data_IF_526566265752
#
_entry.id   IF_526566265752
#
_cell.length_a   1.000
_cell.length_b   1.000
_cell.length_c   1.000
_cell.angle_alpha   90.00
_cell.angle_beta   90.00
_cell.angle_gamma   90.00
#
_symmetry.space_group_name_H-M   'P 1'
#
loop_
_entity.id
_entity.type
_entity.pdbx_description
1 polymer ?
#
# COMPACT_ATOMS: atom_id res chain seq x y z
N UNK A 1 3.82 9.00 14.82
CA UNK A 1 3.80 8.38 13.95
C UNK A 1 2.55 7.65 13.92
N UNK A 2 1.39 7.68 14.03
CA UNK A 2 0.39 6.86 14.53
C UNK A 2 0.31 5.66 13.46
N UNK A 3 -0.38 5.93 12.30
CA UNK A 3 -0.70 4.95 11.34
C UNK A 3 0.73 4.20 10.94
N UNK A 4 1.75 4.73 11.11
CA UNK A 4 3.49 4.02 10.03
C UNK A 4 3.71 3.29 11.78
N UNK A 5 2.90 3.31 13.47
CA UNK A 5 3.13 2.26 14.43
C UNK A 5 2.41 1.20 14.28
N UNK A 6 1.09 1.26 14.22
CA UNK A 6 0.17 0.46 13.42
C UNK A 6 0.30 -0.60 12.83
N UNK A 7 0.42 0.16 11.43
CA UNK A 7 1.16 -1.17 10.54
C UNK A 7 2.36 -1.32 10.72
N UNK A 8 3.52 -0.90 10.74
CA UNK A 8 4.75 -1.83 11.40
C UNK A 8 4.30 -2.66 12.47
N UNK A 9 2.81 -2.32 13.43
CA UNK A 9 3.06 -3.87 14.64
C UNK A 9 2.24 -4.82 14.16
N UNK A 10 1.52 -5.14 13.02
CA UNK A 10 0.32 -5.60 12.36
C UNK A 10 1.00 -6.18 11.46
N UNK A 11 2.72 -5.98 10.61
CA UNK A 11 3.10 -6.61 9.86
C UNK A 11 3.90 -7.71 11.01
N UNK A 12 4.44 -6.99 11.92
CA UNK A 12 5.63 -7.94 12.47
C UNK A 12 5.44 -8.97 13.55
N UNK A 13 3.59 -8.91 14.14
CA UNK A 13 3.10 -10.01 14.39
C UNK A 13 2.49 -11.10 13.26
N UNK A 14 1.51 -10.27 12.47
CA UNK A 14 0.98 -11.31 11.53
C UNK A 14 2.33 -11.90 10.61
N UNK A 15 3.23 -11.55 10.29
CA UNK A 15 4.36 -12.21 9.52
C UNK A 15 4.86 -13.63 10.18
N UNK A 16 4.58 -13.56 11.73
CA UNK A 16 5.59 -14.37 12.21
C UNK A 16 4.29 -15.25 12.64
N UNK A 17 3.21 -15.26 12.79
CA UNK A 17 1.89 -16.29 12.55
C UNK A 17 1.22 -17.17 11.14
N UNK A 18 1.64 -16.15 10.30
CA UNK A 18 1.30 -16.61 8.98
C UNK A 18 2.67 -17.47 8.94
N UNK A 19 3.98 -17.19 8.51
CA UNK A 19 5.30 -18.26 8.63
C UNK A 19 6.12 -18.19 9.59
N UNK A 20 5.42 -19.39 10.52
CA UNK A 20 6.26 -19.88 11.82
C UNK A 20 7.00 -20.75 11.21
N UNK A 21 8.41 -21.37 11.66
CA UNK A 21 9.04 -21.82 11.36
C UNK A 21 9.25 -23.41 11.00
N UNK A 22 8.46 -24.00 11.09
CA UNK A 22 7.55 -25.37 10.72
C UNK A 22 7.05 -24.94 9.16
N UNK A 23 7.33 -24.03 8.89
CA UNK A 23 6.55 -23.95 7.59
C UNK A 23 4.84 -23.21 7.56
N UNK A 24 4.65 -22.53 6.68
CA UNK A 24 2.42 -22.14 6.68
C UNK A 24 1.95 -22.55 6.50
N UNK A 25 2.30 -24.12 5.90
CA UNK A 25 1.26 -25.19 5.32
C UNK A 25 0.98 -26.29 6.57
N UNK A 26 -0.21 -26.54 6.83
CA UNK A 26 -0.43 -27.75 7.47
C UNK A 26 -1.49 -28.76 6.85
N UNK A 27 -1.78 -29.42 7.17
CA UNK A 27 -2.49 -30.30 5.88
C UNK A 27 -3.69 -31.06 7.30
N UNK A 28 -4.87 -30.92 6.61
CA UNK A 28 -5.82 -31.58 8.03
C UNK A 28 -6.28 -32.95 7.19
N UNK A 29 -6.66 -34.26 7.61
CA UNK A 29 -7.45 -35.38 6.97
C UNK A 29 -8.74 -34.78 7.57
N UNK A 30 -9.71 -34.96 6.38
CA UNK A 30 -11.13 -35.35 6.75
C UNK A 30 -11.41 -37.11 6.21
N UNK A 31 -12.44 -37.01 7.29
CA UNK A 31 -12.96 -38.41 7.72
C UNK A 31 -12.00 -39.44 8.32
N UNK A 32 -11.87 -40.86 8.24
CA UNK A 32 -10.80 -41.96 8.97
C UNK A 32 -9.33 -41.71 8.93
N UNK A 33 -8.42 -41.38 9.68
CA UNK A 33 -7.41 -41.09 9.95
C UNK A 33 -6.72 -42.29 10.08
N UNK A 34 -5.70 -43.14 9.02
CA UNK A 34 -5.26 -44.20 8.73
C UNK A 34 -3.76 -43.80 8.48
N UNK A 35 -2.90 -44.98 9.16
CA UNK A 35 -1.22 -44.53 9.52
C UNK A 35 -1.15 -44.10 8.08
N UNK A 36 -1.52 -44.26 6.84
CA UNK A 36 -1.32 -44.23 5.46
C UNK A 36 -1.22 -43.06 5.06
N UNK A 37 -3.05 -42.45 5.72
CA UNK A 37 -3.04 -41.15 5.22
C UNK A 37 -2.47 -40.02 5.98
N UNK A 38 -1.58 -40.34 7.34
CA UNK A 38 -1.20 -39.49 7.73
C UNK A 38 0.28 -39.61 6.84
N UNK A 39 0.97 -40.58 6.63
CA UNK A 39 2.29 -40.10 6.00
C UNK A 39 2.26 -39.70 4.48
N UNK A 40 0.60 -39.80 4.11
CA UNK A 40 0.56 -38.69 2.80
C UNK A 40 0.30 -36.86 3.29
N UNK A 41 -0.29 -37.49 4.13
CA UNK A 41 -0.75 -35.78 4.31
C UNK A 41 0.94 -35.02 4.79
N UNK A 42 1.75 -35.66 5.94
CA UNK A 42 3.18 -35.59 6.30
C UNK A 42 3.51 -34.99 4.87
N UNK A 43 3.88 -35.96 3.54
CA UNK A 43 4.28 -35.92 2.48
C UNK A 43 3.78 -34.60 1.53
N UNK A 44 2.84 -34.11 1.66
CA UNK A 44 1.90 -33.15 1.07
C UNK A 44 2.18 -32.10 1.68
N UNK A 45 2.58 -32.01 3.38
CA UNK A 45 3.00 -30.50 4.11
C UNK A 45 3.80 -30.15 3.73
N UNK A 46 5.27 -31.57 3.66
CA UNK A 46 6.84 -31.02 3.77
C UNK A 46 6.74 -30.20 2.19
N UNK A 47 6.21 -30.93 1.60
CA UNK A 47 6.42 -30.75 -0.25
C UNK A 47 6.07 -29.06 -0.63
N UNK A 48 4.65 -28.68 -0.09
CA UNK A 48 3.86 -27.60 -0.36
C UNK A 48 4.81 -26.28 0.45
N UNK A 49 5.48 -26.88 2.01
CA UNK A 49 6.53 -26.23 2.67
C UNK A 49 7.61 -25.57 1.63
N UNK A 50 8.41 -26.58 1.39
CA UNK A 50 9.66 -26.65 0.34
C UNK A 50 8.96 -25.99 -0.72
N UNK A 51 8.01 -25.79 -1.69
CA UNK A 51 7.83 -24.50 -2.43
C UNK A 51 7.24 -23.68 -2.50
N UNK A 52 6.72 -22.94 -0.94
CA UNK A 52 6.85 -21.88 -0.64
C UNK A 52 7.55 -21.38 0.16
N UNK A 53 8.63 -21.76 0.81
CA UNK A 53 9.88 -21.47 1.34
C UNK A 53 10.98 -21.61 1.03
N UNK A 54 11.52 -22.25 -0.03
CA UNK A 54 12.79 -22.58 -1.21
C UNK A 54 12.75 -22.42 -2.47
N UNK A 55 11.73 -22.82 -3.08
CA UNK A 55 11.28 -23.06 -4.25
C UNK A 55 11.03 -21.20 -4.94
N UNK A 56 10.10 -20.64 -4.25
CA UNK A 56 9.28 -19.35 -4.52
C UNK A 56 10.25 -18.33 -3.55
N UNK A 57 11.60 -18.01 -3.58
CA UNK A 57 12.30 -17.02 -3.00
C UNK A 57 11.51 -16.15 -2.80
N UNK A 58 10.88 -15.09 -3.57
CA UNK A 58 10.02 -14.48 -3.49
C UNK A 58 9.05 -14.26 -2.70
N UNK A 59 8.18 -15.26 -2.43
CA UNK A 59 6.91 -15.61 -1.29
C UNK A 59 7.16 -14.85 0.31
N UNK A 60 8.18 -14.62 0.55
CA UNK A 60 8.18 -14.15 2.21
C UNK A 60 8.14 -12.87 1.54
N UNK A 61 8.81 -12.07 1.14
CA UNK A 61 9.48 -10.81 0.84
C UNK A 61 7.96 -10.03 0.18
N UNK A 62 6.84 -10.95 -0.77
CA UNK A 62 6.31 -10.44 -1.65
C UNK A 62 4.87 -10.37 0.20
N UNK A 63 5.14 -11.51 1.10
CA UNK A 63 4.05 -11.25 1.96
C UNK A 63 4.10 -10.17 2.89
N UNK A 64 5.38 -9.80 3.06
CA UNK A 64 5.77 -8.78 3.63
C UNK A 64 5.45 -7.27 3.44
N UNK A 65 5.62 -7.09 1.93
CA UNK A 65 4.66 -6.11 1.52
C UNK A 65 3.53 -6.11 1.22
N UNK A 66 2.72 -6.81 1.47
CA UNK A 66 0.92 -7.54 1.42
C UNK A 66 0.80 -6.81 2.75
N UNK A 67 1.17 -7.49 3.85
CA UNK A 67 0.86 -7.37 5.66
C UNK A 67 0.83 -5.99 5.70
N UNK A 68 2.22 -5.45 4.87
CA UNK A 68 2.71 -3.45 5.34
C UNK A 68 1.48 -2.56 4.23
N UNK A 69 1.35 -2.83 3.19
CA UNK A 69 -0.04 -2.22 2.60
C UNK A 69 -1.53 -2.41 3.09
N UNK A 70 -1.76 -3.85 3.55
CA UNK A 70 -3.35 -4.50 3.71
C UNK A 70 -3.65 -3.58 4.93
N UNK A 71 -3.37 -2.94 6.19
CA UNK A 71 -3.66 -2.36 7.26
C UNK A 71 -3.96 -1.23 6.54
N UNK A 72 -2.99 -0.60 5.83
CA UNK A 72 -2.64 0.99 5.27
C UNK A 72 -4.37 1.50 4.17
N UNK A 73 -3.93 0.45 3.34
CA UNK A 73 -4.54 0.82 2.25
C UNK A 73 -6.05 0.06 2.45
N UNK A 74 -6.02 -1.14 3.19
CA UNK A 74 -7.60 -1.99 3.58
C UNK A 74 -7.75 -3.15 2.62
N UNK A 75 -7.09 -2.83 1.47
CA UNK A 75 -6.76 -4.20 -0.09
C UNK A 75 -6.08 -4.11 -0.29
N UNK A 76 -6.05 -5.47 -0.25
CA UNK A 76 -4.22 -6.34 -1.17
C UNK A 76 -4.36 -7.25 -1.56
N UNK A 77 -3.82 -7.65 -2.83
CA UNK A 77 -3.72 -8.45 -3.70
C UNK A 77 -2.57 -9.10 -4.22
N UNK A 78 -2.52 -10.53 -4.27
CA UNK A 78 -1.84 -11.42 -4.61
C UNK A 78 -1.99 -12.42 -5.74
N UNK A 79 -1.73 -12.18 -6.43
CA UNK A 79 -1.25 -13.00 -7.87
C UNK A 79 -0.41 -14.28 -7.69
N UNK A 80 -0.82 -15.33 -8.23
CA UNK A 80 -0.45 -16.86 -8.29
C UNK A 80 -0.90 -16.62 -9.35
N UNK A 81 0.70 -17.18 -10.32
CA UNK A 81 0.21 -18.01 -11.51
C UNK A 81 2.15 -18.89 -11.71
N UNK A 82 2.10 -19.24 -13.17
CA UNK A 82 3.21 -20.03 -13.55
C UNK A 82 3.80 -18.57 -14.25
N UNK A 83 5.33 -18.77 -13.83
CA UNK A 83 6.34 -18.21 -14.69
C UNK A 83 7.05 -18.96 -15.39
N UNK A 84 6.52 -18.60 -17.24
CA UNK A 84 7.14 -19.83 -18.12
C UNK A 84 8.73 -19.25 -18.19
N UNK A 85 9.13 -18.23 -17.90
CA UNK A 85 10.71 -17.79 -17.77
C UNK A 85 11.69 -18.20 -16.66
N UNK A 86 10.56 -18.44 -15.63
CA UNK A 86 11.43 -19.77 -14.73
C UNK A 86 10.71 -20.59 -13.97
N UNK A 87 10.03 -21.12 -15.10
CA UNK A 87 9.63 -22.54 -15.19
C UNK A 87 9.24 -22.89 -13.79
N UNK A 88 8.67 -22.20 -13.04
CA UNK A 88 8.11 -21.98 -11.30
C UNK A 88 6.82 -21.76 -11.33
N UNK A 89 6.13 -22.08 -10.13
CA UNK A 89 5.02 -20.83 -9.89
C UNK A 89 5.67 -19.62 -9.49
N UNK A 90 4.61 -18.76 -9.45
CA UNK A 90 5.91 -17.38 -8.52
C UNK A 90 4.42 -16.70 -7.92
N UNK A 91 4.65 -16.18 -6.09
CA UNK A 91 3.78 -15.40 -5.69
C UNK A 91 4.23 -13.55 -6.11
N UNK A 92 2.60 -12.64 -6.23
CA UNK A 92 3.38 -11.52 -6.07
C UNK A 92 2.46 -10.58 -5.76
N UNK A 93 2.90 -9.72 -4.69
CA UNK A 93 1.93 -8.69 -4.09
C UNK A 93 0.97 -7.37 -5.38
N UNK A 94 0.09 -7.47 -5.18
CA UNK A 94 -0.17 -6.27 -6.21
C UNK A 94 -1.27 -5.76 -5.41
N UNK A 95 -0.65 -4.50 -5.76
CA UNK A 95 -1.19 -2.83 -4.68
C UNK A 95 -3.21 -2.65 -5.10
N UNK A 96 -3.57 -1.88 -4.09
CA UNK A 96 -4.84 -2.23 -4.83
C UNK A 96 -4.91 -1.21 -6.03
N UNK A 97 -3.67 -0.27 -6.10
CA UNK A 97 -3.97 1.02 -6.90
C UNK A 97 -3.81 0.19 -8.94
N UNK A 98 -3.06 -0.81 -8.47
CA UNK A 98 -2.82 -1.58 -10.08
C UNK A 98 -3.81 -2.80 -9.97
N UNK A 99 -4.61 -2.63 -9.23
CA UNK A 99 -5.75 -3.70 -9.02
C UNK A 99 -7.29 -3.10 -9.70
N UNK A 100 -7.45 -3.72 -10.96
CA UNK A 100 -9.43 -2.71 -11.39
C UNK A 100 -10.07 -3.66 -11.85
N UNK A 101 -11.56 -3.62 -11.00
CA UNK A 101 -12.55 -3.99 -10.94
C UNK A 101 -14.01 -3.04 -11.53
N UNK A 102 -14.84 -3.85 -12.35
CA UNK A 102 -16.08 -3.35 -12.51
C UNK A 102 -16.44 -2.77 -11.04
N UNK A 103 -17.36 -1.49 -11.22
CA UNK A 103 -17.68 -0.82 -10.69
C UNK A 103 -18.71 -1.71 -9.28
N UNK A 104 -19.38 -2.04 -9.74
CA UNK A 104 -20.63 -2.87 -9.68
C UNK A 104 -20.59 -4.22 -8.59
N UNK A 105 -19.19 -4.94 -9.17
CA UNK A 105 -19.06 -6.04 -8.55
C UNK A 105 -18.76 -5.83 -7.10
N UNK A 106 -19.11 -6.79 -6.31
CA UNK A 106 -18.72 -7.23 -4.59
C UNK A 106 -17.27 -8.11 -4.26
N UNK A 107 -17.12 -9.35 -4.98
CA UNK A 107 -17.00 -10.16 -5.28
C UNK A 107 -15.65 -10.60 -6.01
N UNK A 108 -14.53 -10.67 -5.82
CA UNK A 108 -13.88 -11.29 -7.05
C UNK A 108 -13.78 -12.47 -8.24
N UNK A 109 -14.46 -13.36 -7.04
CA UNK A 109 -15.27 -14.97 -7.52
C UNK A 109 -16.35 -14.96 -8.99
N UNK A 110 -17.20 -13.62 -8.39
CA UNK A 110 -18.47 -13.37 -9.16
C UNK A 110 -17.91 -12.25 -10.36
N UNK A 111 -16.82 -11.62 -10.43
CA UNK A 111 -16.31 -10.18 -11.25
C UNK A 111 -16.79 -10.78 -12.51
N UNK A 112 -16.98 -10.49 -13.44
CA UNK A 112 -17.03 -10.56 -14.94
C UNK A 112 -15.99 -9.90 -15.16
N UNK A 113 -15.11 -9.06 -14.69
CA UNK A 113 -13.89 -8.34 -15.53
C UNK A 113 -13.50 -7.67 -14.52
N UNK A 114 -12.22 -8.04 -14.25
CA UNK A 114 -10.70 -7.53 -13.67
C UNK A 114 -9.56 -7.12 -14.37
N UNK A 115 -8.81 -6.46 -13.58
CA UNK A 115 -7.78 -5.98 -14.64
C UNK A 115 -6.07 -5.59 -13.91
N UNK A 116 -5.47 -6.11 -14.12
CA UNK A 116 -4.06 -5.89 -13.25
C UNK A 116 -3.23 -5.46 -14.60
N UNK A 117 -2.82 -3.92 -14.02
CA UNK A 117 -2.28 -3.40 -14.30
C UNK A 117 -0.55 -2.72 -14.19
N UNK A 118 0.38 -3.52 -14.99
CA UNK A 118 1.56 -3.89 -15.24
C UNK A 118 2.54 -2.93 -15.87
N UNK A 119 3.58 -1.91 -15.03
CA UNK A 119 4.75 -1.32 -15.79
C UNK A 119 5.79 -2.27 -16.28
N UNK A 120 6.20 -2.87 -17.28
CA UNK A 120 6.83 -3.73 -17.70
C UNK A 120 8.37 -3.19 -18.40
N UNK A 121 9.36 -3.10 -18.24
CA UNK A 121 10.41 -2.47 -18.98
C UNK A 121 10.59 -3.12 -20.41
N UNK A 122 10.72 -3.05 -21.46
CA UNK A 122 10.75 -3.13 -22.74
C UNK A 122 11.68 -4.53 -22.89
N UNK A 123 12.97 -4.26 -22.40
CA UNK A 123 13.72 -5.82 -22.06
C UNK A 123 12.34 -7.14 -21.20
N UNK A 124 12.24 -6.65 -20.55
CA UNK A 124 10.62 -7.61 -19.78
C UNK A 124 10.13 -8.00 -20.88
N UNK A 125 9.00 -7.36 -21.51
CA UNK A 125 8.28 -7.85 -22.72
C UNK A 125 8.76 -8.43 -23.82
N UNK A 126 10.12 -7.80 -24.28
CA UNK A 126 10.87 -8.76 -25.03
C UNK A 126 11.20 -9.94 -24.83
N UNK A 127 11.54 -10.12 -23.44
CA UNK A 127 11.67 -11.97 -23.04
C UNK A 127 10.53 -12.66 -23.14
N UNK A 128 9.46 -12.31 -22.70
CA UNK A 128 7.96 -12.68 -22.99
C UNK A 128 7.35 -13.13 -24.09
N UNK A 129 8.26 -12.00 -25.26
CA UNK A 129 7.49 -12.24 -26.98
C UNK A 129 8.83 -13.73 -27.13
N UNK A 130 10.20 -13.12 -26.89
CA UNK A 130 11.15 -14.88 -27.05
C UNK A 130 10.31 -15.73 -26.61
N UNK A 131 9.82 -16.14 -25.61
CA UNK A 131 9.71 -17.23 -24.87
C UNK A 131 8.18 -17.38 -25.29
N UNK A 132 7.75 -17.11 -26.01
CA UNK A 132 6.37 -17.26 -27.02
C UNK A 132 5.11 -16.80 -26.19
N UNK A 133 5.26 -16.71 -25.13
CA UNK A 133 4.49 -15.98 -24.35
C UNK A 133 2.97 -15.00 -24.58
N UNK A 134 4.21 -14.10 -25.03
CA UNK A 134 3.29 -12.54 -25.69
C UNK A 134 3.95 -12.59 -27.43
N UNK A 135 2.97 -12.19 -28.08
CA UNK A 135 2.70 -12.01 -29.93
C UNK A 135 4.58 -11.22 -30.16
N UNK A 136 5.09 -11.31 -30.79
CA UNK A 136 6.35 -10.71 -31.28
C UNK A 136 5.95 -9.38 -32.27
N UNK A 137 5.76 -8.58 -31.29
CA UNK A 137 5.25 -7.42 -32.29
C UNK A 137 5.89 -5.92 -31.70
N UNK A 138 5.99 -5.14 -32.72
CA UNK A 138 6.92 -3.86 -32.40
C UNK A 138 5.55 -2.83 -31.70
N UNK A 139 6.48 -2.56 -30.75
CA UNK A 139 5.50 -1.61 -29.64
C UNK A 139 6.11 -0.54 -29.85
N UNK A 140 5.01 0.52 -29.77
CA UNK A 140 5.86 1.96 -29.92
C UNK A 140 5.91 2.26 -27.95
N UNK A 141 6.97 3.06 -27.38
CA UNK A 141 7.33 3.37 -26.28
C UNK A 141 6.49 4.69 -25.92
N UNK A 142 5.61 4.80 -24.84
CA UNK A 142 5.12 5.89 -24.81
C UNK A 142 5.24 6.72 -23.34
N UNK A 143 5.38 7.94 -22.65
CA UNK A 143 5.29 8.45 -21.41
C UNK A 143 4.28 7.41 -20.99
N UNK A 144 4.69 6.82 -19.63
CA UNK A 144 3.29 6.55 -18.75
C UNK A 144 3.01 7.66 -17.96
N UNK A 145 2.00 8.48 -18.08
CA UNK A 145 1.38 9.05 -17.29
C UNK A 145 1.50 8.73 -16.03
N UNK A 146 2.58 9.64 -15.47
CA UNK A 146 2.56 9.76 -13.81
C UNK A 146 0.82 9.43 -12.97
N UNK A 147 1.29 8.98 -12.17
CA UNK A 147 -0.59 8.66 -11.63
C UNK A 147 0.19 9.74 -10.40
N UNK A 148 -0.83 10.57 -10.17
CA UNK A 148 -0.93 11.26 -9.31
C UNK A 148 -0.50 10.95 -7.52
N UNK A 149 -1.13 9.48 -7.63
CA UNK A 149 -0.68 8.95 -6.16
C UNK A 149 1.09 8.56 -6.15
N UNK A 150 1.75 8.41 -7.68
CA UNK A 150 3.01 7.96 -7.55
C UNK A 150 4.02 9.41 -7.45
N UNK A 151 3.03 10.35 -7.84
CA UNK A 151 4.12 11.79 -7.93
C UNK A 151 3.47 12.02 -6.26
N UNK A 152 3.00 11.86 -5.54
CA UNK A 152 2.84 12.24 -4.35
C UNK A 152 3.81 11.63 -3.11
N UNK A 153 3.87 10.04 -3.57
CA UNK A 153 4.79 9.04 -3.03
C UNK A 153 6.16 9.78 -3.18
N UNK A 154 6.97 9.82 -4.34
CA UNK A 154 7.80 10.76 -4.72
C UNK A 154 7.90 12.03 -3.91
N UNK A 155 6.93 12.93 -3.87
CA UNK A 155 7.37 14.10 -3.17
C UNK A 155 7.57 13.99 -1.79
N UNK A 156 6.82 12.92 -1.30
CA UNK A 156 6.64 12.13 0.08
C UNK A 156 8.51 12.26 0.66
N UNK A 157 8.82 11.09 -0.49
CA UNK A 157 10.09 10.09 -0.68
C UNK A 157 11.17 11.18 -0.50
N UNK A 158 11.16 13.01 -0.88
CA UNK A 158 11.90 13.72 -1.37
C UNK A 158 12.50 12.83 -2.67
N UNK A 159 11.71 12.21 -3.47
CA UNK A 159 12.40 12.04 -5.14
C UNK A 159 11.74 12.95 -6.41
N UNK A 160 13.08 13.99 -6.42
CA UNK A 160 12.55 14.57 -7.72
C UNK A 160 12.24 13.18 -8.69
N UNK A 161 11.10 13.49 -9.51
CA UNK A 161 10.86 12.95 -10.66
C UNK A 161 12.13 13.40 -11.89
N UNK A 162 12.98 12.07 -11.97
CA UNK A 162 14.28 12.03 -12.90
C UNK A 162 13.26 11.71 -14.17
N UNK A 163 13.64 12.70 -15.57
CA UNK A 163 13.31 11.98 -16.30
C UNK A 163 13.48 10.55 -17.01
N UNK A 164 12.38 9.39 -16.72
CA UNK A 164 12.61 8.28 -17.14
C UNK A 164 13.34 7.72 -18.87
N UNK A 165 14.66 7.65 -18.53
CA UNK A 165 15.23 6.89 -19.62
C UNK A 165 14.87 5.72 -19.89
N UNK A 166 14.48 5.03 -19.08
CA UNK A 166 13.74 3.81 -19.25
C UNK A 166 12.73 3.57 -20.12
N UNK A 167 12.54 3.56 -21.59
CA UNK A 167 11.11 3.07 -21.62
C UNK A 167 9.90 2.16 -21.23
N UNK A 168 9.11 2.06 -20.97
CA UNK A 168 8.16 1.49 -20.55
C UNK A 168 7.49 1.30 -20.90
N UNK A 169 6.54 -0.20 -21.08
CA UNK A 169 4.95 -0.44 -21.05
C UNK A 169 4.17 -0.73 -20.12
N UNK A 170 3.10 0.37 -20.02
CA UNK A 170 2.10 -0.10 -19.25
C UNK A 170 0.93 -1.09 -19.77
N UNK A 171 1.36 -2.20 -19.69
CA UNK A 171 0.38 -3.64 -20.22
C UNK A 171 -0.81 -3.62 -18.91
N UNK A 172 -1.95 -4.20 -19.78
CA UNK A 172 -3.33 -4.13 -19.26
C UNK A 172 -3.75 -5.26 -19.54
N UNK A 173 -3.31 -6.78 -18.00
CA UNK A 173 -3.84 -7.82 -18.27
C UNK A 173 -5.37 -7.96 -17.60
N UNK A 174 -6.19 -8.15 -18.65
CA UNK A 174 -7.17 -8.09 -18.01
C UNK A 174 -7.90 -9.95 -18.07
N UNK A 175 -8.64 -10.08 -16.75
CA UNK A 175 -9.39 -11.62 -16.85
C UNK A 175 -10.88 -11.24 -17.30
N UNK A 176 -11.54 -11.49 -17.77
CA UNK A 176 -12.88 -11.03 -18.51
C UNK A 176 -13.61 -12.25 -18.98
N UNK A 177 -15.15 -12.36 -18.85
CA UNK A 177 -15.76 -13.42 -19.87
C UNK A 177 -16.22 -12.56 -20.91
N UNK A 178 -15.75 -13.04 -22.18
CA UNK A 178 -15.91 -12.81 -23.53
C UNK A 178 -16.08 -13.68 -24.59
N UNK A 179 -17.56 -13.27 -25.48
CA UNK A 179 -17.47 -14.10 -26.57
C UNK A 179 -16.67 -13.34 -27.79
N UNK A 180 -15.76 -14.95 -28.04
CA UNK A 180 -14.64 -14.59 -29.32
C UNK A 180 -15.66 -14.69 -30.67
N UNK A 181 -15.46 -14.31 -31.39
CA UNK A 181 -15.44 -14.31 -32.92
C UNK A 181 -14.91 -15.67 -33.44
N UNK A 182 -15.30 -16.28 -33.88
CA UNK A 182 -14.39 -18.16 -33.93
C UNK A 182 -14.29 -18.49 -32.88
N UNK A 183 -14.75 -18.34 -31.95
CA UNK A 183 -14.63 -19.25 -30.80
C UNK A 183 -15.71 -19.30 -29.68
N UNK A 184 -16.42 -18.96 -30.29
CA UNK A 184 -18.55 -19.19 -29.74
C UNK A 184 -18.93 -20.07 -28.71
N UNK A 185 -18.81 -20.18 -27.59
CA UNK A 185 -20.01 -21.06 -27.45
C UNK A 185 -20.89 -21.73 -27.55
N UNK A 186 -21.28 -23.03 -28.23
CA UNK A 186 -22.34 -23.43 -28.65
C UNK A 186 -23.69 -22.57 -28.20
N UNK A 187 -24.04 -22.53 -26.39
CA UNK A 187 -25.16 -22.48 -26.09
C UNK A 187 -24.96 -20.16 -25.78
N UNK A 188 -23.94 -19.70 -26.50
CA UNK A 188 -23.59 -18.54 -26.27
C UNK A 188 -23.52 -17.71 -25.12
N UNK A 189 -23.00 -18.29 -24.18
CA UNK A 189 -22.29 -18.01 -22.74
C UNK A 189 -20.96 -17.28 -23.20
N UNK A 190 -20.49 -16.36 -22.93
CA UNK A 190 -19.18 -15.86 -22.54
C UNK A 190 -18.25 -16.29 -21.78
N UNK A 191 -17.58 -17.03 -22.46
CA UNK A 191 -16.35 -17.77 -21.58
C UNK A 191 -15.01 -16.88 -21.37
N UNK A 192 -14.79 -17.34 -20.01
CA UNK A 192 -13.56 -16.67 -19.58
C UNK A 192 -11.93 -16.67 -20.29
N UNK A 193 -11.44 -15.50 -20.27
CA UNK A 193 -10.34 -15.75 -20.84
C UNK A 193 -9.39 -14.39 -20.21
N UNK A 194 -7.74 -14.66 -20.06
CA UNK A 194 -7.13 -13.66 -19.84
C UNK A 194 -6.62 -12.70 -21.27
N UNK A 195 -6.53 -11.64 -21.45
CA UNK A 195 -6.36 -10.88 -22.54
C UNK A 195 -5.07 -9.67 -22.02
N UNK A 196 -4.15 -9.51 -22.08
CA UNK A 196 -2.82 -8.69 -22.30
C UNK A 196 -3.05 -7.77 -23.64
N UNK A 197 -3.11 -6.80 -23.00
CA UNK A 197 -3.30 -5.31 -23.95
C UNK A 197 -2.01 -4.50 -23.96
N UNK A 198 -0.72 -3.66 -24.77
CA UNK A 198 -0.44 -2.80 -24.30
C UNK A 198 -1.39 -1.31 -24.27
N UNK A 199 -1.53 -0.60 -23.60
CA UNK A 199 -1.87 0.60 -23.17
C UNK A 199 -1.90 1.09 -24.47
N UNK A 200 -0.92 1.82 -24.54
CA UNK A 200 -0.08 2.82 -25.67
C UNK A 200 -0.81 2.81 -27.06
N UNK A 201 -0.20 1.31 -27.20
CA UNK A 201 -0.44 1.01 -28.91
C UNK A 201 -1.79 0.49 -28.59
N UNK A 202 -2.87 -0.07 -27.90
CA UNK A 202 -4.13 -0.92 -28.10
C UNK A 202 -3.78 -2.12 -28.51
N UNK A 203 -2.39 -2.51 -28.80
CA UNK A 203 -1.86 -4.15 -29.47
C UNK A 203 -2.23 -4.79 -28.58
N UNK A 204 -3.26 -6.04 -29.19
CA UNK A 204 -3.59 -7.52 -27.96
C UNK A 204 -2.16 -8.01 -28.35
N UNK A 205 -1.46 -8.55 -27.50
CA UNK A 205 0.00 -8.87 -27.09
C UNK A 205 -0.28 -10.79 -26.56
N UNK A 206 -1.03 -11.15 -25.61
CA UNK A 206 -1.96 -12.14 -25.64
C UNK A 206 -3.47 -12.74 -25.47
N UNK A 207 -4.03 -13.60 -25.75
CA UNK A 207 -5.46 -14.16 -25.40
C UNK A 207 -5.15 -15.36 -24.92
N UNK A 208 -5.17 -15.89 -23.81
CA UNK A 208 -5.28 -17.38 -22.86
C UNK A 208 -6.92 -17.83 -22.47
N UNK A 209 -7.25 -18.86 -22.58
CA UNK A 209 -7.96 -19.28 -22.05
C UNK A 209 -7.86 -19.72 -20.78
N UNK A 210 -8.87 -19.35 -20.12
CA UNK A 210 -9.22 -18.98 -18.32
C UNK A 210 -9.38 -20.41 -17.60
N UNK A 211 -9.71 -21.65 -18.38
CA UNK A 211 -10.39 -22.66 -17.89
C UNK A 211 -9.45 -23.95 -17.60
N UNK A 212 -9.34 -25.18 -17.75
CA UNK A 212 -8.79 -26.64 -17.39
C UNK A 212 -9.65 -26.76 -18.93
N UNK A 213 -8.51 -27.82 -19.78
CA UNK A 213 -9.15 -28.28 -20.91
C UNK A 213 -10.35 -29.33 -20.87
N UNK A 214 -9.77 -30.09 -19.55
CA UNK A 214 -10.57 -30.73 -19.39
C UNK A 214 -11.66 -30.71 -18.49
N UNK A 215 -12.30 -29.43 -18.08
CA UNK A 215 -13.16 -28.79 -17.62
C UNK A 215 -14.44 -29.02 -18.30
N UNK A 216 -15.55 -29.31 -18.48
CA UNK A 216 -16.91 -29.45 -19.19
C UNK A 216 -17.76 -28.04 -19.32
N UNK A 217 -17.47 -27.85 -17.73
CA UNK A 217 -18.23 -26.75 -17.23
C UNK A 217 -17.78 -24.86 -17.68
N UNK A 218 -16.27 -24.93 -18.20
CA UNK A 218 -15.41 -24.02 -18.23
C UNK A 218 -15.17 -23.16 -16.97
N UNK A 219 -15.05 -23.35 -15.88
CA UNK A 219 -14.98 -22.92 -14.68
C UNK A 219 -13.44 -21.84 -14.66
N UNK A 220 -13.71 -20.82 -14.49
CA UNK A 220 -12.80 -19.44 -13.96
C UNK A 220 -11.48 -19.86 -13.25
N UNK A 221 -10.55 -20.27 -13.60
CA UNK A 221 -9.27 -20.07 -13.07
C UNK A 221 -8.94 -18.68 -11.76
N UNK A 222 -9.00 -19.11 -10.62
CA UNK A 222 -8.20 -17.78 -9.92
C UNK A 222 -7.00 -17.39 -9.89
N UNK A 223 -6.36 -16.52 -10.45
CA UNK A 223 -4.93 -16.44 -10.08
C UNK A 223 -4.71 -15.88 -9.28
N UNK A 224 -5.89 -14.34 -9.04
CA UNK A 224 -5.68 -13.33 -7.68
C UNK A 224 -6.45 -13.99 -6.43
N UNK A 225 -5.84 -13.49 -5.49
CA UNK A 225 -6.49 -13.22 -3.81
C UNK A 225 -6.55 -12.25 -3.43
N UNK A 226 -7.97 -12.10 -3.26
CA UNK A 226 -7.98 -10.45 -2.27
C UNK A 226 -8.30 -10.64 -0.94
N UNK A 227 -7.45 -9.78 -0.33
CA UNK A 227 -7.07 -9.93 1.43
C UNK A 227 -7.75 -8.34 1.61
N UNK A 228 -8.60 -8.47 2.14
CA UNK A 228 -9.15 -7.49 2.96
C UNK A 228 -8.94 -6.75 4.89
N UNK A 229 -8.81 -5.92 4.95
CA UNK A 229 -8.80 -5.86 6.67
C UNK A 229 -9.74 -5.13 7.00
N UNK A 230 -10.46 -4.56 6.61
CA UNK A 230 -11.66 -4.30 7.40
C UNK A 230 -12.87 -3.94 6.12
N UNK A 231 -13.65 -4.73 6.73
CA UNK A 231 -14.76 -4.92 5.48
C UNK A 231 -15.12 -3.65 5.10
N UNK A 232 -15.64 -3.21 3.61
CA UNK A 232 -16.30 -2.19 3.70
C UNK A 232 -17.57 -2.18 2.36
N UNK A 233 -18.25 -1.27 2.24
CA UNK A 233 -19.41 -1.10 1.77
C UNK A 233 -19.49 -2.10 0.15
N UNK A 234 -17.99 -1.89 -0.43
CA UNK A 234 -18.06 -2.05 -2.14
C UNK A 234 -17.00 -3.13 -1.86
N UNK A 235 -16.25 -2.93 -3.07
CA UNK A 235 -15.30 -4.45 -3.24
C UNK A 235 -14.20 -4.15 -2.76
N UNK A 236 -13.90 -2.94 -2.12
CA UNK A 236 -12.64 -2.59 -1.96
C UNK A 236 -12.38 -2.38 -0.11
N UNK A 237 -12.28 -2.83 0.63
CA UNK A 237 -12.06 -3.23 2.21
C UNK A 237 -11.15 -1.57 2.83
N UNK A 238 -11.39 -1.37 4.23
CA UNK A 238 -11.40 -0.02 4.65
C UNK A 238 -9.76 -0.35 5.44
N UNK A 239 -8.91 0.37 5.36
CA UNK A 239 -7.76 0.88 5.63
C UNK A 239 -7.59 1.73 7.25
N UNK A 240 -6.56 1.67 7.67
CA UNK A 240 -6.23 2.68 8.94
C UNK A 240 -6.52 4.21 8.20
N UNK A 241 -6.11 3.92 7.54
CA UNK A 241 -6.16 5.68 6.54
C UNK A 241 -7.35 6.54 6.44
N UNK A 242 -7.98 5.41 6.19
CA UNK A 242 -9.71 5.43 6.01
C UNK A 242 -10.17 5.91 7.47
N UNK A 243 -9.87 5.46 8.48
CA UNK A 243 -10.55 5.17 10.09
C UNK A 243 -9.74 6.47 11.15
N UNK A 244 -8.21 6.38 10.61
CA UNK A 244 -7.84 7.68 11.73
C UNK A 244 -6.82 8.23 11.24
N UNK A 245 -7.09 8.77 8.95
CA UNK A 245 -6.32 9.72 8.64
C UNK A 245 -6.83 11.28 9.02
N UNK A 246 -7.94 11.44 9.31
CA UNK A 246 -8.49 12.51 9.90
C UNK A 246 -7.68 12.84 11.42
N UNK A 247 -7.32 11.73 11.36
CA UNK A 247 -7.35 12.29 13.12
C UNK A 247 -5.64 12.42 12.87
N UNK A 248 -5.11 12.04 12.33
CA UNK A 248 -3.32 11.89 12.20
C UNK A 248 -2.91 13.46 11.44
N UNK A 249 -4.20 13.55 10.27
CA UNK A 249 -4.29 15.12 9.68
C UNK A 249 -4.16 16.11 10.46
N UNK A 250 -5.97 16.21 11.25
CA UNK A 250 -5.67 17.44 12.39
C UNK A 250 -4.44 17.16 13.16
N UNK A 251 -3.95 16.25 13.98
CA UNK A 251 -2.77 16.16 14.87
C UNK A 251 -1.51 17.27 14.26
N UNK A 252 -1.39 16.64 12.82
CA UNK A 252 0.08 17.29 12.14
C UNK A 252 -0.27 19.32 12.10
N UNK A 253 -1.38 19.60 11.49
CA UNK A 253 -2.07 20.82 11.17
C UNK A 253 -1.96 21.34 12.86
N UNK A 254 -2.26 20.47 14.08
CA UNK A 254 -1.67 21.10 15.49
C UNK A 254 -0.18 21.50 15.85
N UNK A 255 0.23 20.43 15.07
CA UNK A 255 1.81 20.55 15.26
C UNK A 255 2.61 21.16 14.73
N UNK A 256 1.73 21.51 13.35
CA UNK A 256 2.68 23.00 12.64
C UNK A 256 2.35 24.31 13.49
N UNK A 257 0.83 23.94 13.51
CA UNK A 257 0.99 25.33 14.33
C UNK A 257 1.16 25.33 15.65
N UNK A 258 1.60 24.79 16.25
CA UNK A 258 2.58 24.91 17.76
C UNK A 258 3.95 25.17 17.01
N UNK A 259 4.45 24.56 16.21
CA UNK A 259 6.24 25.23 15.78
C UNK A 259 5.88 26.42 14.99
N UNK A 260 4.68 26.99 14.73
CA UNK A 260 4.87 27.97 13.64
C UNK A 260 4.97 29.57 15.04
N UNK A 261 3.59 29.16 15.76
CA UNK A 261 3.56 29.77 17.38
C UNK A 261 4.97 29.86 17.50
N UNK A 262 5.64 28.89 18.21
CA UNK A 262 7.04 28.86 18.64
C UNK A 262 7.63 29.72 18.02
N UNK A 263 8.25 29.82 16.91
CA UNK A 263 8.96 29.94 15.92
C UNK A 263 8.91 31.63 15.94
N UNK A 264 7.69 32.22 15.59
CA UNK A 264 6.81 33.35 15.56
C UNK A 264 7.39 34.20 17.00
N UNK A 265 7.00 33.50 17.92
CA UNK A 265 7.24 33.94 19.57
C UNK A 265 8.80 34.41 19.63
N UNK A 266 9.80 33.28 19.71
CA UNK A 266 11.51 33.12 19.41
C UNK A 266 11.59 34.24 18.45
N UNK A 267 11.25 34.38 17.64
CA UNK A 267 11.89 35.31 16.37
C UNK A 267 11.09 36.39 16.10
N UNK A 268 10.58 36.96 16.74
CA UNK A 268 9.77 38.03 17.17
C UNK A 268 9.80 39.69 16.07
N UNK A 269 9.38 39.35 14.97
CA UNK A 269 8.97 40.47 13.96
C UNK A 269 9.05 42.11 14.17
N UNK A 270 9.40 42.96 13.71
CA UNK A 270 8.81 44.05 14.49
C UNK A 270 8.29 45.37 13.17
N UNK A 271 8.07 46.26 13.88
CA UNK A 271 7.97 47.17 12.85
C UNK A 271 9.32 48.86 13.33
N UNK A 272 9.64 49.28 12.21
CA UNK A 272 10.47 50.26 12.68
C UNK A 272 9.85 51.44 11.87
N UNK A 273 10.15 52.27 12.20
CA UNK A 273 10.06 53.59 11.71
C UNK A 273 10.06 54.32 10.24
N UNK A 274 9.98 54.62 9.52
CA UNK A 274 10.29 55.13 8.07
C UNK A 274 11.68 56.06 8.40
N UNK A 275 13.04 55.41 8.28
CA UNK A 275 14.22 56.79 8.70
C UNK A 275 14.59 55.89 9.77
N UNK A 276 14.74 55.41 10.75
CA UNK A 276 15.35 54.58 11.04
C UNK A 276 16.56 53.78 10.57
N UNK A 277 18.08 54.25 10.66
CA UNK A 277 18.79 53.09 9.77
C UNK A 277 19.48 52.69 10.65
N UNK A 278 19.80 51.54 10.97
CA UNK A 278 20.49 49.96 11.24
C UNK A 278 21.82 50.23 10.34
N UNK A 279 23.18 49.88 11.06
CA UNK A 279 24.27 49.97 10.20
C UNK A 279 23.97 48.26 10.39
N UNK A 280 24.44 47.57 8.98
CA UNK A 280 24.27 46.74 8.96
C UNK A 280 23.01 46.12 8.85
N UNK A 281 21.73 46.08 8.48
CA UNK A 281 20.22 46.00 8.13
C UNK A 281 20.32 44.70 7.93
N UNK A 282 21.23 44.44 6.80
CA UNK A 282 21.07 43.36 5.57
C UNK A 282 21.46 42.18 6.39
N UNK A 283 22.01 41.95 7.32
CA UNK A 283 22.79 40.97 7.55
C UNK A 283 22.09 40.39 9.44
N UNK A 284 21.97 39.13 9.45
CA UNK A 284 21.26 38.74 11.07
C UNK A 284 22.08 39.44 11.80
N UNK A 285 21.75 40.14 13.47
CA UNK A 285 22.56 39.90 14.18
C UNK A 285 23.20 38.77 15.22
N UNK A 286 24.49 38.59 15.20
CA UNK A 286 25.02 37.46 16.06
C UNK A 286 24.68 37.73 17.14
N UNK A 287 24.84 36.63 18.18
CA UNK A 287 24.75 36.51 19.79
C UNK A 287 26.37 37.52 20.40
N UNK A 288 25.52 38.62 21.15
CA UNK A 288 27.09 39.54 21.88
C UNK A 288 27.22 40.62 21.04
N UNK A 289 26.48 40.74 19.29
CA UNK A 289 26.51 41.74 18.89
C UNK A 289 25.92 43.08 19.36
N UNK A 290 26.85 44.05 19.17
CA UNK A 290 26.01 45.92 19.12
C UNK A 290 26.09 46.28 17.88
N UNK A 291 25.04 46.99 17.42
CA UNK A 291 24.83 47.98 16.42
C UNK A 291 24.47 49.06 16.51
N UNK A 292 25.32 50.06 15.64
CA UNK A 292 25.15 51.80 15.81
C UNK A 292 23.68 51.32 14.84
N UNK A 293 22.90 52.91 15.47
CA UNK A 293 21.67 53.16 15.02
C UNK A 293 21.46 54.61 15.37
N UNK A 294 20.90 54.81 14.12
CA UNK A 294 20.83 56.76 13.38
C UNK A 294 19.20 56.88 13.70
N UNK A 295 19.08 57.38 14.94
CA UNK A 295 17.45 57.57 15.35
C UNK A 295 17.21 59.20 14.47
N UNK A 296 15.96 59.36 13.83
CA UNK A 296 15.82 60.43 13.10
C UNK A 296 15.42 61.78 14.38
N UNK A 297 14.77 61.10 15.53
CA UNK A 297 14.32 61.96 16.64
C UNK A 297 13.49 60.92 17.85
N UNK A 298 13.79 61.44 18.85
CA UNK A 298 13.32 60.52 20.33
C UNK A 298 14.09 59.10 20.49
N UNK A 299 13.59 58.23 21.86
CA UNK A 299 14.13 57.21 22.11
C UNK A 299 14.24 56.36 21.08
N UNK A 300 15.09 55.52 20.74
CA UNK A 300 15.39 54.03 19.73
C UNK A 300 13.78 53.15 20.29
N UNK A 301 13.46 53.12 21.14
CA UNK A 301 11.84 52.37 21.48
C UNK A 301 11.02 52.88 21.21
N UNK A 302 10.68 53.98 20.92
CA UNK A 302 9.77 55.08 19.92
C UNK A 302 9.77 54.36 18.99
N UNK A 303 10.75 54.27 18.16
CA UNK A 303 10.63 53.87 16.58
C UNK A 303 10.63 52.56 16.46
N UNK A 304 10.51 51.80 17.07
CA UNK A 304 10.89 49.93 17.11
C UNK A 304 9.72 49.55 18.02
N UNK A 305 8.94 48.96 17.20
CA UNK A 305 7.17 48.14 17.89
C UNK A 305 7.66 46.69 17.48
N UNK A 306 7.78 45.77 18.64
CA UNK A 306 7.24 43.92 17.78
C UNK A 306 5.99 43.98 18.25
N UNK A 307 5.73 43.47 16.81
CA UNK A 307 4.33 42.53 16.55
C UNK A 307 4.18 41.66 18.01
N UNK A 308 2.81 41.68 18.34
CA UNK A 308 2.43 41.07 19.64
C UNK A 308 2.11 39.80 19.27
N UNK A 309 3.37 38.74 19.02
CA UNK A 309 2.88 37.08 18.82
C UNK A 309 2.54 36.97 20.33
N UNK A 310 1.76 35.57 20.18
CA UNK A 310 1.31 34.77 20.91
C UNK A 310 2.29 33.29 21.31
N UNK A 311 2.04 33.47 22.70
CA UNK A 311 3.29 32.22 23.02
C UNK A 311 2.29 31.21 22.57
N UNK A 312 3.04 29.73 22.33
CA UNK A 312 2.14 28.34 22.18
C UNK A 312 0.91 28.24 22.66
N UNK A 313 -0.23 27.87 22.45
CA UNK A 313 -1.44 27.69 23.11
C UNK A 313 -1.07 25.95 23.66
N UNK A 314 -1.08 27.15 25.25
CA UNK A 314 -1.89 24.89 26.02
C UNK A 314 -2.21 24.36 25.73
N UNK A 315 -3.54 24.99 25.52
CA UNK A 315 -4.78 24.05 25.31
C UNK A 315 -4.57 23.37 24.13
N UNK A 316 -3.93 24.18 22.65
CA UNK A 316 -3.67 23.24 21.68
C UNK A 316 -2.82 21.98 21.76
N UNK A 317 -1.78 22.41 22.66
CA UNK A 317 -0.75 21.26 23.11
C UNK A 317 -1.30 20.01 23.68
N UNK A 318 -2.57 20.39 25.18
CA UNK A 318 -3.53 18.98 25.04
C UNK A 318 -4.42 18.49 24.33
N UNK A 319 -4.81 19.56 23.12
CA UNK A 319 -5.83 18.76 22.19
C UNK A 319 -5.20 17.78 21.40
N UNK A 320 -3.68 17.97 21.02
CA UNK A 320 -2.76 17.46 20.15
C UNK A 320 -2.47 15.80 21.02
N UNK A 321 -2.14 16.03 22.32
CA UNK A 321 -2.25 15.09 23.05
C UNK A 321 -3.58 14.28 23.16
N UNK A 322 -4.00 14.50 23.38
CA UNK A 322 -5.72 13.58 23.52
C UNK A 322 -5.75 13.08 22.27
N UNK A 323 -5.92 14.20 20.99
CA UNK A 323 -6.02 13.09 19.48
C UNK A 323 -5.15 12.12 19.17
N UNK A 324 -3.43 12.33 19.40
CA UNK A 324 -2.63 11.29 19.25
C UNK A 324 -3.07 10.37 20.50
N UNK A 325 -3.62 10.23 21.23
CA UNK A 325 -3.99 8.85 22.26
C UNK A 325 -5.26 8.38 22.00
N UNK A 326 -5.97 9.05 21.57
CA UNK A 326 -7.10 8.68 20.86
C UNK A 326 -7.11 7.83 19.48
N UNK A 327 -6.23 8.29 18.90
CA UNK A 327 -5.44 7.58 17.51
C UNK A 327 -5.09 6.38 17.97
N UNK A 328 -4.09 6.05 18.81
CA UNK A 328 -3.08 5.12 19.22
C UNK A 328 -4.32 3.83 19.89
N UNK A 329 -5.29 4.67 20.50
CA UNK A 329 -6.26 3.43 21.04
C UNK A 329 -6.89 3.13 19.87
N UNK A 330 -7.56 3.73 18.89
CA UNK A 330 -8.17 2.91 17.95
C UNK A 330 -7.43 2.23 16.98
N UNK A 331 -6.10 2.57 16.70
CA UNK A 331 -5.14 1.69 16.45
C UNK A 331 -5.05 0.19 16.84
N UNK A 332 -4.59 0.59 18.13
CA UNK A 332 -4.46 -0.71 19.05
C UNK A 332 -5.82 -1.57 18.81
N UNK A 333 -7.29 -1.60 18.95
CA UNK A 333 -8.34 -1.51 18.99
C UNK A 333 -8.29 -2.55 17.67
N UNK A 334 -7.62 -2.80 16.68
CA UNK A 334 -8.02 -3.01 15.71
C UNK A 334 -6.78 -3.71 15.33
N UNK A 335 -5.90 -3.93 16.39
CA UNK A 335 -4.82 -5.21 16.38
C UNK A 335 -5.13 -6.14 17.54
N UNK A 336 -6.27 -5.89 18.40
CA UNK A 336 -6.74 -7.01 19.42
C UNK A 336 -7.27 -7.83 18.24
N UNK A 337 -8.59 -7.94 17.51
CA UNK A 337 -9.30 -8.50 16.66
C UNK A 337 -8.20 -9.91 15.57
N UNK A 338 -7.05 -9.05 15.37
CA UNK A 338 -6.20 -10.32 14.67
C UNK A 338 -5.73 -11.09 15.98
N UNK A 339 -5.20 -10.91 16.98
CA UNK A 339 -4.79 -11.42 18.57
C UNK A 339 -5.86 -12.96 18.58
N UNK A 340 -7.71 -12.81 18.30
CA UNK A 340 -8.42 -13.01 18.90
C UNK A 340 -8.79 -14.28 18.08
N UNK A 341 -8.60 -14.42 16.71
CA UNK A 341 -8.65 -15.35 15.72
C UNK A 341 -7.92 -16.76 16.19
N UNK A 342 -7.07 -16.84 17.00
CA UNK A 342 -6.37 -18.26 17.32
C UNK A 342 -7.86 -18.98 18.63
N UNK A 343 -8.03 -19.72 17.29
CA UNK A 343 -9.01 -20.54 18.25
C UNK A 343 -8.67 -21.92 18.96
N UNK A 344 -7.40 -22.07 19.09
CA UNK A 344 -6.82 -23.03 19.74
C UNK A 344 -6.20 -22.65 21.35
N UNK A 345 -6.43 -21.72 21.74
CA UNK A 345 -6.04 -20.74 22.72
C UNK A 345 -6.79 -21.13 23.84
N UNK A 346 -6.21 -21.82 25.27
CA UNK A 346 -6.75 -22.27 26.70
C UNK A 346 -7.61 -21.07 26.79
N UNK A 347 -9.16 -21.22 27.17
CA UNK A 347 -9.94 -20.56 27.80
C UNK A 347 -9.19 -19.03 28.69
N UNK A 348 -8.22 -19.67 29.33
CA UNK A 348 -7.93 -18.94 30.47
C UNK A 348 -7.05 -17.52 29.64
N UNK A 349 -6.20 -17.55 28.75
CA UNK A 349 -5.93 -16.85 28.07
C UNK A 349 -6.93 -15.96 27.17
N UNK A 350 -7.64 -16.30 26.86
CA UNK A 350 -8.66 -15.36 26.40
C UNK A 350 -9.61 -14.32 27.31
N UNK A 351 -9.62 -14.88 28.34
CA UNK A 351 -10.00 -14.51 29.72
C UNK A 351 -9.17 -13.34 30.29
N UNK A 352 -8.25 -13.43 30.30
CA UNK A 352 -6.40 -12.49 30.31
C UNK A 352 -6.57 -11.59 29.39
N UNK A 353 -6.86 -11.67 28.18
CA UNK A 353 -6.72 -10.90 26.81
C UNK A 353 -8.02 -9.51 27.38
N UNK A 354 -9.50 -10.31 27.64
CA UNK A 354 -10.51 -9.50 28.12
C UNK A 354 -10.19 -8.68 29.41
N UNK A 355 -9.65 -8.73 30.07
CA UNK A 355 -9.35 -7.86 31.30
C UNK A 355 -9.04 -6.88 31.38
N UNK A 356 -7.55 -6.96 30.37
CA UNK A 356 -6.55 -6.08 30.04
C UNK A 356 -7.70 -5.24 28.77
N UNK A 357 -8.35 -5.21 28.15
CA UNK A 357 -8.98 -4.58 26.97
C UNK A 357 -10.46 -3.32 27.81
#
# INVERSE_FOLDING_TARGET
PMLSEAVVRFQSQTIQEIMPAKGPVKTHIWGVSTKERLQQAKRVQDYLNYQLLEVMTEYRSETEKLLFSLPLAGSAFRKIYFDPSLGRPTSMFVPAEDFVVSYNEADLDQAERYTHVMNRSTNQVKKLQVSGFYRDVKLTTSHIEENPITDKFNEIGGVKPSYDAEERHQLLEMHVDVDLVGFEDPDGVALPYVITIDKSSSTILSIYRNWDEDDEHKVKKQHFVHYGYVPGIGFYNLGLIHMVGGLAKSATSLLRQLVDAGTLSNLPGGLKTRGLRIKGDDTPIMPGEFRDVDVPGGAIRDNITFLPYKEPSSVLYQLLGNIVEEGRRFASMADLKVADMNQEAPVGTTLAIMERA
#
